data_IF_602994212438
#
_entry.id   IF_602994212438
#
_cell.length_a   1.000
_cell.length_b   1.000
_cell.length_c   1.000
_cell.angle_alpha   90.00
_cell.angle_beta   90.00
_cell.angle_gamma   90.00
#
_symmetry.space_group_name_H-M   'P 1'
#
loop_
_entity.id
_entity.type
_entity.pdbx_description
1 polymer ?
#
# COMPACT_ATOMS: atom_id res chain seq x y z
N UNK A 1 -24.63 53.85 -40.63
CA UNK A 1 -26.46 54.41 -40.80
C UNK A 1 -26.92 53.02 -40.36
N UNK A 2 -28.09 53.63 -39.07
CA UNK A 2 -28.94 52.86 -38.56
C UNK A 2 -28.69 51.96 -37.43
N UNK A 3 -28.57 52.09 -36.31
CA UNK A 3 -29.03 52.14 -35.35
C UNK A 3 -30.45 51.48 -34.81
N UNK A 4 -30.97 51.23 -34.11
CA UNK A 4 -32.31 50.96 -33.13
C UNK A 4 -32.24 49.79 -32.40
N UNK A 5 -32.15 50.00 -30.85
CA UNK A 5 -32.97 50.06 -29.64
C UNK A 5 -33.41 48.37 -29.48
N UNK A 6 -32.71 47.87 -28.47
CA UNK A 6 -33.60 48.81 -27.13
C UNK A 6 -35.31 48.00 -27.48
N UNK A 7 -35.28 46.75 -25.62
CA UNK A 7 -36.49 46.79 -24.67
C UNK A 7 -36.81 45.94 -24.01
N UNK A 8 -36.24 46.38 -22.95
CA UNK A 8 -36.61 45.97 -21.87
C UNK A 8 -37.71 45.57 -21.35
N UNK A 9 -38.07 44.35 -20.72
CA UNK A 9 -39.84 43.86 -20.05
C UNK A 9 -38.94 42.95 -18.34
N UNK A 10 -39.11 43.94 -17.63
CA UNK A 10 -39.40 43.62 -16.17
C UNK A 10 -40.93 43.00 -16.24
N UNK A 11 -41.08 41.67 -15.62
CA UNK A 11 -42.42 41.48 -14.85
C UNK A 11 -41.60 40.37 -13.78
N UNK A 12 -41.79 41.48 -12.41
CA UNK A 12 -42.32 41.01 -11.45
C UNK A 12 -43.72 40.37 -11.14
N UNK A 13 -43.29 39.13 -10.53
CA UNK A 13 -44.61 38.64 -9.61
C UNK A 13 -44.37 38.28 -8.41
N UNK A 14 -44.86 38.32 -7.39
CA UNK A 14 -44.90 38.14 -6.21
C UNK A 14 -45.67 36.89 -6.08
N UNK A 15 -45.66 35.72 -5.50
CA UNK A 15 -46.67 35.07 -4.70
C UNK A 15 -45.91 34.38 -3.63
N UNK A 16 -46.56 34.57 -2.45
CA UNK A 16 -46.24 33.84 -1.18
C UNK A 16 -47.19 32.88 -1.31
N UNK A 17 -46.30 31.55 -0.57
CA UNK A 17 -46.74 30.62 0.49
C UNK A 17 -46.59 29.22 0.55
N UNK A 18 -46.45 28.87 1.94
CA UNK A 18 -46.19 27.45 2.68
C UNK A 18 -44.82 26.94 3.14
N UNK A 19 -44.81 27.23 4.35
CA UNK A 19 -43.50 26.55 4.84
C UNK A 19 -44.14 24.86 5.50
N UNK A 20 -43.87 24.29 4.85
CA UNK A 20 -44.33 22.80 5.22
C UNK A 20 -42.74 22.11 5.58
N UNK A 21 -42.36 22.47 6.80
CA UNK A 21 -41.33 21.60 7.41
C UNK A 21 -41.06 20.04 8.09
N UNK A 22 -40.37 19.64 6.65
CA UNK A 22 -39.38 18.19 6.88
C UNK A 22 -38.09 18.97 7.46
N UNK A 23 -38.50 17.87 8.51
CA UNK A 23 -37.35 18.67 9.89
C UNK A 23 -36.76 17.15 8.95
N UNK A 24 -35.49 17.13 7.95
CA UNK A 24 -34.57 16.68 8.08
C UNK A 24 -33.60 16.54 9.17
N UNK A 25 -34.56 15.25 10.22
CA UNK A 25 -33.14 14.83 10.69
C UNK A 25 -31.68 14.40 10.25
N UNK A 26 -31.24 14.89 10.61
CA UNK A 26 -29.25 14.78 10.44
C UNK A 26 -29.63 13.43 11.38
N UNK A 27 -27.99 12.48 10.59
CA UNK A 27 -28.46 11.51 11.14
C UNK A 27 -27.22 11.99 12.42
N UNK A 28 -27.26 11.40 13.30
CA UNK A 28 -26.30 11.79 15.01
C UNK A 28 -25.25 10.64 14.45
N UNK A 29 -24.27 11.65 14.28
CA UNK A 29 -23.08 10.59 14.18
C UNK A 29 -22.94 10.27 15.28
N UNK A 30 -23.09 9.10 15.29
CA UNK A 30 -23.00 7.98 16.52
C UNK A 30 -21.49 7.65 16.13
N UNK A 31 -20.79 7.70 17.23
CA UNK A 31 -19.53 7.23 17.73
C UNK A 31 -18.29 7.03 16.45
N UNK A 32 -17.58 7.70 17.20
CA UNK A 32 -16.08 7.77 17.04
C UNK A 32 -15.87 6.39 16.95
N UNK A 33 -15.67 5.55 16.00
CA UNK A 33 -14.92 4.35 15.78
C UNK A 33 -13.57 5.16 16.22
N UNK A 34 -13.39 4.79 17.19
CA UNK A 34 -11.51 4.47 17.60
C UNK A 34 -11.03 3.30 16.46
N UNK A 35 -9.85 3.83 16.12
CA UNK A 35 -8.90 2.71 15.09
C UNK A 35 -8.96 1.63 16.05
N UNK A 36 -9.12 0.63 15.39
CA UNK A 36 -8.86 -0.68 16.19
C UNK A 36 -7.22 -0.89 17.18
N UNK A 37 -7.55 -0.40 18.38
CA UNK A 37 -5.95 -0.26 19.29
C UNK A 37 -5.86 -2.03 18.82
N UNK A 38 -4.09 -1.58 18.76
CA UNK A 38 -3.20 -2.29 18.32
C UNK A 38 -3.33 -3.74 19.63
N UNK A 39 -3.45 -4.72 19.20
CA UNK A 39 -3.33 -6.10 20.90
C UNK A 39 -1.31 -5.37 20.76
N UNK A 40 -1.12 -5.29 22.01
CA UNK A 40 -0.01 -5.20 22.56
C UNK A 40 0.14 -6.64 23.55
N UNK A 41 0.76 -7.45 23.02
CA UNK A 41 1.75 -8.63 23.78
C UNK A 41 2.25 -8.22 25.17
N UNK A 42 1.98 -9.30 26.42
CA UNK A 42 2.64 -9.11 27.35
C UNK A 42 4.13 -8.88 27.45
N UNK A 43 4.49 -9.35 26.05
CA UNK A 43 6.21 -8.68 25.47
C UNK A 43 6.26 -6.95 24.98
N UNK A 44 5.44 -6.41 24.91
CA UNK A 44 5.17 -5.28 23.80
C UNK A 44 5.71 -5.06 22.37
N UNK A 45 5.00 -6.20 22.29
CA UNK A 45 6.02 -6.93 20.22
C UNK A 45 4.08 -7.18 19.87
N UNK A 46 4.06 -6.29 18.79
CA UNK A 46 3.04 -6.25 17.72
C UNK A 46 3.34 -6.77 16.39
N UNK A 47 2.13 -7.74 15.66
CA UNK A 47 2.49 -8.51 15.03
C UNK A 47 0.80 -8.22 13.97
N UNK A 48 1.34 -8.68 12.42
CA UNK A 48 -0.13 -8.67 11.48
C UNK A 48 -0.50 -9.72 12.31
N UNK A 49 -1.78 -9.86 12.76
CA UNK A 49 -2.71 -10.71 12.83
C UNK A 49 -2.93 -10.79 14.38
N UNK A 50 -4.12 -10.96 14.58
CA UNK A 50 -4.88 -11.43 16.05
C UNK A 50 -3.83 -12.58 16.47
N UNK A 51 -3.34 -11.82 17.97
CA UNK A 51 -2.83 -13.25 18.49
C UNK A 51 -4.40 -14.22 19.36
N UNK A 52 -4.68 -14.95 18.87
CA UNK A 52 -5.49 -15.53 19.03
C UNK A 52 -5.16 -16.18 20.61
N UNK A 53 -6.11 -16.41 21.13
CA UNK A 53 -5.54 -17.04 22.99
C UNK A 53 -5.51 -17.91 23.15
N UNK A 54 -3.96 -18.52 22.06
CA UNK A 54 -2.78 -19.08 22.67
C UNK A 54 -1.93 -18.63 21.85
N UNK A 55 -1.16 -17.56 22.02
CA UNK A 55 0.21 -17.45 21.92
C UNK A 55 1.46 -18.42 21.53
N UNK A 56 0.86 -19.66 21.35
CA UNK A 56 2.11 -20.80 21.78
C UNK A 56 1.42 -21.48 20.59
N UNK A 57 1.19 -21.12 19.11
CA UNK A 57 1.16 -22.03 18.32
C UNK A 57 0.97 -21.23 16.72
N UNK A 58 1.37 -20.21 17.11
CA UNK A 58 1.32 -19.44 15.52
C UNK A 58 3.16 -19.30 14.83
N UNK A 59 3.46 -19.97 13.92
CA UNK A 59 4.73 -20.18 13.18
C UNK A 59 4.66 -19.29 11.68
N UNK A 60 4.95 -19.03 11.39
CA UNK A 60 5.46 -18.11 9.89
C UNK A 60 6.29 -19.47 9.42
N UNK A 61 6.29 -19.23 8.02
CA UNK A 61 6.70 -20.16 6.91
C UNK A 61 7.57 -19.33 5.69
N UNK A 62 8.85 -19.85 5.74
CA UNK A 62 9.40 -19.39 4.31
C UNK A 62 10.02 -20.53 3.84
N UNK A 63 9.43 -20.28 2.36
CA UNK A 63 10.14 -21.40 1.16
C UNK A 63 11.51 -20.70 0.78
N UNK A 64 12.63 -21.42 0.71
CA UNK A 64 13.98 -20.84 0.08
C UNK A 64 13.95 -22.27 -1.22
N UNK A 65 13.99 -21.56 -2.69
CA UNK A 65 13.97 -22.79 -3.34
C UNK A 65 15.59 -23.11 -2.84
N UNK A 66 15.62 -24.77 -3.19
CA UNK A 66 16.71 -25.39 -3.55
C UNK A 66 17.77 -25.86 -2.07
N UNK A 67 16.46 -24.85 -0.70
CA UNK A 67 17.04 -25.31 0.33
C UNK A 67 15.89 -26.10 1.10
N UNK A 68 14.89 -25.80 0.95
CA UNK A 68 13.31 -26.61 1.95
C UNK A 68 12.75 -25.35 2.55
N UNK A 69 12.06 -25.76 3.46
CA UNK A 69 10.96 -24.51 4.30
C UNK A 69 11.34 -24.33 5.95
N UNK A 70 11.43 -23.12 5.79
CA UNK A 70 12.11 -22.94 7.47
C UNK A 70 10.93 -22.52 7.85
N UNK A 71 10.27 -22.98 9.21
CA UNK A 71 9.51 -22.20 10.28
C UNK A 71 10.30 -21.06 11.71
N UNK A 72 9.51 -19.97 11.65
CA UNK A 72 10.35 -19.12 12.69
C UNK A 72 9.21 -18.48 13.60
N UNK A 73 9.03 -17.97 14.59
CA UNK A 73 8.66 -17.44 15.33
C UNK A 73 7.94 -15.94 14.83
N UNK A 74 7.15 -15.74 14.77
CA UNK A 74 7.10 -14.12 14.50
C UNK A 74 7.04 -13.01 15.69
N UNK A 75 7.05 -13.49 16.62
CA UNK A 75 7.38 -12.66 17.82
C UNK A 75 8.46 -12.10 17.81
N UNK A 76 9.90 -13.16 17.40
CA UNK A 76 10.55 -13.20 17.49
C UNK A 76 11.76 -12.06 16.87
N UNK A 77 11.36 -12.28 15.62
CA UNK A 77 11.86 -11.63 14.29
C UNK A 77 11.84 -9.63 14.32
N UNK A 78 12.70 -9.08 14.46
CA UNK A 78 13.22 -8.04 14.69
C UNK A 78 13.20 -7.36 13.27
N UNK A 79 12.98 -6.01 13.28
CA UNK A 79 13.33 -5.37 11.74
C UNK A 79 14.45 -4.34 12.02
N UNK A 80 15.22 -4.56 10.87
CA UNK A 80 16.31 -3.64 10.42
C UNK A 80 16.32 -2.60 9.78
N UNK A 81 14.59 -2.33 9.62
CA UNK A 81 13.98 -0.99 8.80
C UNK A 81 13.43 -0.09 10.11
N UNK A 82 14.03 0.23 11.21
CA UNK A 82 13.45 0.96 12.31
C UNK A 82 13.08 2.30 11.80
N UNK A 83 13.44 2.83 10.91
CA UNK A 83 13.15 3.96 9.91
C UNK A 83 11.92 3.92 9.30
N UNK A 84 11.36 2.75 9.20
CA UNK A 84 10.20 2.33 8.36
C UNK A 84 8.69 1.99 9.63
N UNK A 85 9.10 0.44 9.95
CA UNK A 85 8.79 0.14 10.92
C UNK A 85 8.39 0.10 12.41
N UNK A 86 7.95 0.62 13.15
CA UNK A 86 7.47 0.64 14.84
C UNK A 86 8.18 -1.08 14.84
N UNK A 87 7.90 -1.24 16.59
CA UNK A 87 8.28 -2.37 17.10
C UNK A 87 7.54 -3.26 17.22
N UNK A 88 7.53 -4.41 16.68
CA UNK A 88 6.39 -5.58 16.97
C UNK A 88 6.37 -5.62 15.47
N UNK A 89 6.35 -4.40 14.81
CA UNK A 89 6.14 -5.06 13.09
C UNK A 89 7.68 -5.06 12.44
N UNK A 90 7.62 -6.24 11.73
CA UNK A 90 8.94 -6.49 10.51
C UNK A 90 8.81 -6.66 8.61
N UNK A 91 9.85 -6.54 8.16
CA UNK A 91 9.26 -7.17 6.15
C UNK A 91 9.96 -8.64 6.16
N UNK A 92 9.61 -8.79 5.04
CA UNK A 92 9.51 -9.62 4.39
C UNK A 92 11.25 -10.11 4.42
N UNK A 93 12.50 -9.06 4.52
CA UNK A 93 13.44 -9.37 4.51
C UNK A 93 14.16 -9.57 6.04
N UNK A 94 13.51 -9.33 6.84
CA UNK A 94 13.77 -9.61 8.19
C UNK A 94 13.26 -11.04 8.49
N UNK A 95 12.64 -11.49 8.07
CA UNK A 95 12.67 -13.01 8.41
C UNK A 95 13.89 -13.84 8.19
N UNK A 96 14.59 -13.41 6.89
CA UNK A 96 16.12 -13.99 6.02
C UNK A 96 16.95 -13.45 7.32
N UNK A 97 17.17 -12.27 7.54
CA UNK A 97 17.71 -12.01 9.07
C UNK A 97 17.80 -12.25 9.87
N UNK A 98 16.49 -12.75 10.75
CA UNK A 98 16.06 -13.97 11.84
C UNK A 98 16.76 -15.36 11.55
N UNK A 99 16.79 -15.83 10.46
CA UNK A 99 17.00 -17.21 10.10
C UNK A 99 18.41 -17.64 10.06
N UNK A 100 19.45 -16.44 9.84
CA UNK A 100 20.69 -16.24 9.62
C UNK A 100 21.28 -16.47 10.94
N UNK A 101 20.37 -15.13 12.34
CA UNK A 101 20.88 -15.11 12.93
C UNK A 101 20.66 -16.51 14.06
N UNK A 102 19.75 -17.26 13.70
CA UNK A 102 19.31 -18.51 14.61
C UNK A 102 20.05 -19.25 14.34
N UNK A 103 21.17 -19.59 12.85
CA UNK A 103 22.06 -20.40 12.01
C UNK A 103 21.85 -21.36 11.29
N UNK A 104 20.08 -21.10 10.91
CA UNK A 104 19.44 -21.99 10.19
C UNK A 104 20.02 -21.80 8.11
N UNK A 105 20.39 -20.35 8.12
CA UNK A 105 21.15 -19.94 6.53
C UNK A 105 22.43 -19.61 6.65
N UNK A 106 22.91 -19.15 5.86
CA UNK A 106 24.47 -18.11 5.88
C UNK A 106 23.90 -17.08 4.38
N UNK A 107 23.60 -16.00 5.41
CA UNK A 107 22.77 -14.89 4.69
C UNK A 107 24.27 -13.82 4.80
N UNK A 108 24.73 -13.03 3.43
CA UNK A 108 25.11 -12.25 3.32
C UNK A 108 24.44 -10.94 2.37
N UNK A 109 24.45 -9.93 3.35
CA UNK A 109 23.67 -9.03 2.36
C UNK A 109 24.39 -7.24 3.22
N UNK A 110 23.89 -6.17 2.59
CA UNK A 110 23.94 -4.70 2.93
C UNK A 110 23.43 -4.26 2.77
N UNK A 111 23.13 -2.69 3.38
CA UNK A 111 22.48 -1.39 2.87
C UNK A 111 22.55 -0.85 1.81
N UNK A 112 22.12 -0.50 0.93
CA UNK A 112 22.55 0.36 -0.39
C UNK A 112 21.89 1.63 -0.31
N UNK A 113 22.30 2.55 -0.32
CA UNK A 113 21.96 4.36 0.06
C UNK A 113 21.65 4.57 -1.24
N UNK A 114 21.85 4.16 -2.37
CA UNK A 114 21.26 4.57 -2.96
C UNK A 114 19.97 4.01 -4.29
N UNK A 115 19.66 2.81 -3.46
CA UNK A 115 18.68 2.17 -3.47
C UNK A 115 17.46 2.42 -2.18
N UNK A 116 18.17 2.57 -1.48
CA UNK A 116 17.43 2.92 -0.11
C UNK A 116 16.53 1.25 -0.07
N UNK A 117 17.34 0.23 -0.05
CA UNK A 117 17.02 -1.19 0.22
C UNK A 117 18.53 -2.05 0.73
N UNK A 118 18.08 -3.36 1.38
CA UNK A 118 19.10 -4.41 1.82
C UNK A 118 19.56 -4.92 0.43
N UNK A 119 20.11 -5.62 -0.06
CA UNK A 119 20.87 -6.24 -1.18
C UNK A 119 20.76 -7.57 -0.92
N UNK A 120 20.27 -8.55 -1.17
CA UNK A 120 20.79 -9.98 -0.82
C UNK A 120 22.24 -10.07 -1.58
N UNK A 121 23.31 -10.47 -1.37
CA UNK A 121 24.39 -10.53 -2.11
C UNK A 121 24.67 -12.04 -1.88
N UNK A 122 24.32 -12.76 -0.55
CA UNK A 122 24.69 -14.29 -1.12
C UNK A 122 23.46 -14.71 -0.15
N UNK A 123 23.27 -15.97 -0.31
CA UNK A 123 22.23 -16.55 0.43
C UNK A 123 22.72 -18.42 0.26
N UNK A 124 23.45 -18.51 0.98
CA UNK A 124 24.34 -19.92 1.02
C UNK A 124 25.09 -20.16 0.04
N UNK A 125 26.16 -19.01 -0.26
CA UNK A 125 27.07 -19.00 -1.66
C UNK A 125 26.69 -18.47 -2.59
N UNK A 126 25.44 -18.48 -2.72
CA UNK A 126 24.76 -18.33 -4.09
C UNK A 126 24.07 -16.99 -4.22
N UNK A 127 24.19 -16.49 -5.11
CA UNK A 127 23.88 -14.89 -5.49
C UNK A 127 22.14 -15.00 -6.25
N UNK A 128 21.93 -14.18 -7.07
CA UNK A 128 20.78 -13.61 -7.70
C UNK A 128 19.53 -14.17 -6.87
N UNK A 129 19.56 -13.81 -5.75
CA UNK A 129 18.54 -14.12 -5.06
C UNK A 129 16.56 -13.06 -5.15
N UNK A 130 15.96 -13.49 -5.60
CA UNK A 130 15.04 -12.23 -5.31
C UNK A 130 13.31 -13.43 -4.55
N UNK A 131 12.35 -12.44 -4.33
CA UNK A 131 11.20 -13.45 -3.49
C UNK A 131 9.90 -13.10 -4.39
N UNK A 132 9.09 -14.01 -3.73
CA UNK A 132 6.95 -13.48 -4.24
C UNK A 132 6.67 -14.16 -2.50
N UNK A 133 5.39 -13.12 -2.72
CA UNK A 133 4.77 -13.06 -1.44
C UNK A 133 3.76 -12.94 -2.29
N UNK A 134 2.12 -13.44 -0.82
CA UNK A 134 1.00 -13.26 -1.30
C UNK A 134 0.88 -14.17 -0.06
N UNK A 135 -0.45 -13.66 0.17
CA UNK A 135 -1.27 -13.96 1.52
C UNK A 135 -2.74 -14.82 1.11
N UNK A 136 -3.35 -15.33 1.75
CA UNK A 136 -4.11 -16.21 1.68
C UNK A 136 -5.46 -15.80 0.66
N UNK A 137 -5.72 -16.55 0.16
CA UNK A 137 -6.87 -16.35 -1.38
C UNK A 137 -6.00 -14.97 -2.50
N UNK A 138 -4.64 -14.90 -1.87
CA UNK A 138 -3.82 -13.83 -3.42
C UNK A 138 -3.63 -15.07 -4.24
N UNK A 139 -2.66 -14.12 -4.81
CA UNK A 139 -1.92 -15.18 -6.40
C UNK A 139 -0.51 -15.38 -6.42
N UNK A 140 0.02 -15.92 -6.42
CA UNK A 140 1.86 -15.49 -6.31
C UNK A 140 1.98 -14.90 -7.61
N UNK A 141 2.80 -14.00 -7.27
CA UNK A 141 3.13 -13.07 -8.19
C UNK A 141 5.16 -12.52 -7.95
N UNK A 142 5.40 -12.83 -8.00
CA UNK A 142 7.12 -11.81 -8.67
C UNK A 142 6.94 -10.55 -7.90
N UNK A 143 7.21 -10.38 -6.87
CA UNK A 143 7.07 -8.51 -6.46
C UNK A 143 8.27 -7.80 -7.22
N UNK A 144 8.57 -6.46 -7.70
CA UNK A 144 9.45 -5.48 -8.19
C UNK A 144 9.47 -4.92 -6.90
N UNK A 145 8.82 -4.87 -5.88
CA UNK A 145 9.63 -3.97 -4.66
C UNK A 145 10.39 -4.22 -3.63
N UNK A 146 10.58 -3.35 -3.02
CA UNK A 146 12.03 -3.64 -2.01
C UNK A 146 11.46 -4.72 -1.03
N UNK A 147 12.49 -5.94 -0.51
CA UNK A 147 11.16 -6.86 0.23
C UNK A 147 11.84 -6.26 1.60
N UNK A 148 12.29 -5.59 1.78
CA UNK A 148 12.63 -4.76 3.09
C UNK A 148 12.01 -3.97 3.83
N UNK A 149 10.99 -3.53 2.96
CA UNK A 149 9.75 -2.48 3.20
C UNK A 149 8.10 -3.34 2.72
N UNK A 150 8.74 -4.45 2.58
CA UNK A 150 7.50 -5.15 1.94
C UNK A 150 6.85 -6.14 3.89
N UNK A 151 5.86 -5.57 4.51
CA UNK A 151 5.25 -5.68 6.15
C UNK A 151 4.73 -7.40 5.72
N UNK A 152 5.92 -7.94 6.79
CA UNK A 152 5.01 -9.47 6.83
C UNK A 152 3.74 -9.20 7.33
N UNK A 153 2.90 -10.28 7.29
CA UNK A 153 1.43 -10.50 7.49
C UNK A 153 1.14 -12.05 7.53
N UNK A 154 0.61 -12.29 8.88
CA UNK A 154 0.02 -13.50 9.30
C UNK A 154 -0.59 -14.42 8.18
N UNK A 155 -0.08 -15.76 8.05
CA UNK A 155 -1.01 -16.37 7.46
C UNK A 155 -0.34 -16.63 5.54
N UNK A 156 0.46 -15.43 5.42
CA UNK A 156 1.27 -15.01 3.92
C UNK A 156 2.39 -15.79 3.76
N UNK A 157 2.16 -16.76 2.39
CA UNK A 157 3.53 -17.57 1.64
C UNK A 157 4.21 -16.95 1.43
N UNK A 158 5.83 -16.94 1.36
CA UNK A 158 6.86 -16.34 1.13
C UNK A 158 8.10 -17.53 0.81
N UNK A 159 8.24 -17.02 -0.66
CA UNK A 159 8.91 -17.88 -1.26
C UNK A 159 10.24 -17.15 -1.84
N UNK A 160 11.47 -17.71 -1.44
CA UNK A 160 12.34 -17.06 -2.17
C UNK A 160 13.02 -17.88 -3.20
N UNK A 161 13.23 -17.33 -3.99
CA UNK A 161 14.08 -17.92 -5.52
C UNK A 161 15.15 -17.27 -5.91
N UNK A 162 15.63 -18.34 -7.09
CA UNK A 162 17.13 -17.58 -7.61
C UNK A 162 16.28 -16.86 -9.08
N UNK A 163 16.82 -15.69 -9.35
CA UNK A 163 16.65 -15.05 -10.81
C UNK A 163 17.67 -15.00 -11.58
N UNK A 164 17.66 -14.20 -12.96
CA UNK A 164 18.82 -13.92 -13.09
C UNK A 164 19.22 -12.52 -13.08
N UNK A 165 20.42 -12.56 -13.12
CA UNK A 165 20.95 -11.10 -12.86
C UNK A 165 20.53 -10.11 -13.41
N UNK A 166 20.06 -10.43 -14.70
CA UNK A 166 19.41 -8.99 -15.52
C UNK A 166 18.07 -8.75 -14.76
N UNK A 167 17.57 -9.82 -14.26
CA UNK A 167 15.81 -9.34 -13.67
C UNK A 167 16.28 -8.96 -12.75
N UNK A 168 17.37 -8.90 -11.92
CA UNK A 168 17.84 -7.71 -10.51
C UNK A 168 18.56 -6.74 -11.10
N UNK A 169 18.95 -6.56 -11.97
CA UNK A 169 19.54 -5.36 -12.00
C UNK A 169 18.26 -4.27 -12.91
N UNK A 170 17.27 -4.96 -13.44
CA UNK A 170 15.95 -4.17 -13.91
C UNK A 170 14.96 -3.89 -12.78
N UNK A 171 15.34 -4.56 -11.75
CA UNK A 171 14.62 -4.02 -10.90
C UNK A 171 15.20 -2.72 -9.34
N UNK A 172 16.51 -3.24 -10.09
CA UNK A 172 17.59 -2.74 -8.89
C UNK A 172 17.35 -0.87 -9.56
N UNK A 173 17.69 -0.92 -11.00
CA UNK A 173 17.57 0.45 -11.28
C UNK A 173 16.05 1.27 -11.77
N UNK A 174 15.02 0.37 -11.33
CA UNK A 174 13.74 1.11 -10.72
C UNK A 174 13.90 1.95 -9.38
N UNK A 175 14.75 1.27 -8.54
CA UNK A 175 14.82 1.49 -7.18
C UNK A 175 15.52 2.79 -6.86
N UNK A 176 17.18 3.34 -8.15
CA UNK A 176 17.73 4.06 -8.16
C UNK A 176 16.85 5.32 -8.41
N UNK A 177 16.19 4.98 -9.66
CA UNK A 177 14.91 6.09 -10.09
C UNK A 177 14.49 6.57 -9.22
N UNK A 178 13.90 5.49 -8.31
CA UNK A 178 12.91 6.24 -7.28
C UNK A 178 13.71 7.46 -6.02
N UNK A 179 14.89 6.93 -5.78
CA UNK A 179 15.57 7.93 -5.16
C UNK A 179 16.04 9.06 -5.79
N UNK A 180 16.22 8.79 -6.94
CA UNK A 180 16.91 10.16 -7.62
C UNK A 180 16.37 10.81 -7.63
N UNK A 181 14.41 10.83 -7.93
CA UNK A 181 13.18 11.40 -8.42
C UNK A 181 13.08 12.08 -6.76
N UNK A 182 13.09 11.20 -5.63
CA UNK A 182 13.00 11.75 -4.37
C UNK A 182 14.02 12.84 -4.26
N UNK A 183 15.51 12.65 -4.02
CA UNK A 183 16.09 13.73 -3.76
C UNK A 183 16.34 14.70 -4.70
N UNK A 184 16.18 14.56 -6.05
CA UNK A 184 15.73 16.16 -6.62
C UNK A 184 14.47 16.58 -6.42
N UNK A 185 13.65 16.36 -5.45
CA UNK A 185 12.61 16.84 -4.97
C UNK A 185 12.76 17.22 -4.03
N UNK A 186 14.23 17.35 -3.22
CA UNK A 186 14.38 17.86 -1.69
C UNK A 186 13.61 17.34 -0.51
N UNK A 187 13.60 15.40 -0.85
CA UNK A 187 13.11 14.43 0.04
C UNK A 187 11.87 14.67 -0.35
N UNK A 188 10.97 14.89 -1.33
CA UNK A 188 9.61 14.71 -1.36
C UNK A 188 9.26 13.76 -1.92
N UNK A 189 8.35 12.87 -1.89
CA UNK A 189 7.62 11.98 -2.58
C UNK A 189 6.72 12.39 -3.69
N UNK A 190 7.16 12.37 -4.77
CA UNK A 190 6.62 13.14 -6.30
C UNK A 190 6.17 12.28 -7.45
N UNK A 191 5.33 11.20 -7.43
CA UNK A 191 4.48 10.49 -8.32
C UNK A 191 4.37 11.10 -10.00
N UNK A 192 5.55 10.91 -10.63
CA UNK A 192 5.10 11.59 -12.30
C UNK A 192 3.93 11.43 -13.09
N UNK A 193 3.22 10.85 -12.46
CA UNK A 193 1.81 10.06 -13.11
C UNK A 193 1.13 9.57 -12.26
N UNK A 194 -0.31 10.27 -11.80
CA UNK A 194 -0.96 9.23 -11.27
C UNK A 194 -1.91 9.25 -12.03
N UNK A 195 -2.45 7.56 -12.25
CA UNK A 195 -3.76 7.71 -13.06
C UNK A 195 -4.98 7.27 -12.01
N UNK A 196 -5.97 7.77 -12.44
CA UNK A 196 -7.52 7.03 -11.76
C UNK A 196 -8.16 6.83 -13.09
N UNK A 197 -8.31 5.12 -13.11
CA UNK A 197 -9.15 4.98 -14.48
C UNK A 197 -10.52 3.66 -14.01
N UNK A 198 -11.61 4.95 -13.61
CA UNK A 198 -12.77 4.88 -13.46
C UNK A 198 -13.92 3.02 -14.44
N UNK A 199 -14.95 3.31 -13.46
CA UNK A 199 -15.82 2.60 -14.82
C UNK A 199 -16.29 3.64 -16.02
N UNK A 200 -16.14 4.63 -15.95
CA UNK A 200 -16.40 5.77 -16.89
C UNK A 200 -15.43 6.78 -17.20
N UNK A 201 -14.82 7.07 -16.12
CA UNK A 201 -13.39 8.56 -16.46
C UNK A 201 -12.58 7.84 -16.18
N UNK A 202 -11.52 8.51 -16.92
CA UNK A 202 -9.98 8.23 -16.52
C UNK A 202 -9.56 9.63 -16.13
N UNK A 203 -8.54 9.89 -14.91
CA UNK A 203 -8.14 10.98 -14.68
C UNK A 203 -6.82 10.62 -15.03
N UNK A 204 -5.60 11.89 -14.95
CA UNK A 204 -4.29 11.73 -15.07
C UNK A 204 -3.86 12.65 -14.47
N UNK A 205 -2.93 12.90 -13.59
CA UNK A 205 -2.18 14.22 -12.95
C UNK A 205 -1.02 13.75 -12.77
N UNK A 206 -0.22 14.92 -13.03
CA UNK A 206 1.01 14.85 -13.45
C UNK A 206 1.84 15.47 -12.37
N UNK A 207 2.96 14.65 -11.79
CA UNK A 207 3.76 15.76 -10.58
C UNK A 207 3.37 15.79 -9.48
N UNK A 208 2.30 14.52 -8.72
CA UNK A 208 1.67 14.57 -7.39
C UNK A 208 2.49 14.79 -6.19
N UNK A 209 2.70 15.56 -5.57
CA UNK A 209 3.09 15.71 -4.29
C UNK A 209 2.42 14.58 -2.90
N UNK A 210 2.54 13.56 -2.62
CA UNK A 210 2.34 12.50 -2.39
C UNK A 210 2.46 12.55 -0.64
N UNK A 211 2.07 13.11 0.13
CA UNK A 211 2.01 13.05 1.80
C UNK A 211 1.33 11.98 2.41
N UNK A 212 2.61 11.72 3.48
CA UNK A 212 2.29 10.81 4.64
C UNK A 212 1.21 11.07 5.29
N UNK A 213 -0.20 10.16 5.06
CA UNK A 213 -1.18 10.62 6.57
C UNK A 213 -1.40 9.75 7.75
N UNK A 214 -0.30 9.41 8.17
CA UNK A 214 -0.06 8.53 8.92
C UNK A 214 -1.20 7.46 9.45
N UNK A 215 -1.71 6.89 8.35
CA UNK A 215 -3.35 5.95 8.23
C UNK A 215 -3.46 4.98 9.04
N UNK A 216 -1.59 4.15 8.88
CA UNK A 216 -1.25 2.89 9.79
C UNK A 216 -0.31 3.60 10.94
N UNK A 217 -0.75 4.09 12.07
CA UNK A 217 0.41 4.71 12.89
C UNK A 217 0.74 3.45 14.15
N UNK A 218 -0.14 2.53 13.52
CA UNK A 218 0.66 0.91 14.96
C UNK A 218 1.71 0.06 14.12
N UNK A 219 1.61 0.11 12.71
CA UNK A 219 2.86 -0.33 11.71
C UNK A 219 4.07 0.32 11.56
N UNK A 220 3.40 2.10 11.08
CA UNK A 220 4.58 2.59 10.38
C UNK A 220 5.53 3.72 11.48
N UNK A 221 6.70 3.94 11.23
CA UNK A 221 7.03 5.22 11.22
C UNK A 221 5.84 6.85 11.20
N UNK A 222 6.53 7.59 11.93
CA UNK A 222 5.68 9.06 11.55
C UNK A 222 6.26 9.25 10.18
N UNK A 223 5.66 9.55 9.43
CA UNK A 223 6.34 10.16 8.05
C UNK A 223 6.10 9.22 6.63
N UNK A 224 5.86 8.20 7.52
CA UNK A 224 6.23 6.88 5.99
C UNK A 224 5.48 6.99 5.12
N UNK A 225 5.43 7.23 3.66
CA UNK A 225 4.17 7.53 2.43
C UNK A 225 4.09 6.11 2.15
N UNK A 226 2.53 5.67 2.12
CA UNK A 226 1.91 4.52 1.54
C UNK A 226 1.10 4.84 -0.01
N UNK A 227 0.97 4.13 -0.33
CA UNK A 227 0.31 4.07 -2.00
C UNK A 227 -0.90 4.58 -2.01
N UNK A 228 -1.69 3.61 -0.50
CA UNK A 228 -3.12 5.03 -0.60
C UNK A 228 -3.10 6.71 -0.16
N UNK A 229 -1.52 7.05 0.07
CA UNK A 229 -1.56 8.41 0.44
C UNK A 229 -1.78 9.29 -1.04
N UNK A 230 -1.49 8.68 -1.83
CA UNK A 230 -1.70 9.21 -3.00
C UNK A 230 -3.16 9.84 -3.46
N UNK A 231 -4.27 8.56 -2.99
CA UNK A 231 -5.64 9.52 -2.86
C UNK A 231 -5.89 10.36 -2.21
N UNK A 232 -5.47 10.23 -0.70
CA UNK A 232 -5.39 10.92 0.14
C UNK A 232 -5.29 12.42 -0.30
N UNK A 233 -3.79 12.58 -0.69
CA UNK A 233 -2.88 13.73 -1.29
C UNK A 233 -4.04 14.62 -2.41
N UNK A 234 -4.43 13.76 -3.55
CA UNK A 234 -5.35 14.05 -3.96
C UNK A 234 -6.70 14.47 -3.73
N UNK A 235 -6.86 13.86 -2.83
CA UNK A 235 -8.30 14.50 -2.15
C UNK A 235 -8.25 15.82 -1.43
N UNK A 236 -7.23 15.71 -0.42
CA UNK A 236 -6.57 17.18 -0.07
C UNK A 236 -6.48 18.41 -1.05
N UNK A 237 -6.35 18.05 -1.91
CA UNK A 237 -5.86 18.86 -3.13
C UNK A 237 -7.03 19.30 -3.83
N UNK A 238 -7.99 18.68 -3.12
CA UNK A 238 -9.52 18.79 -4.01
C UNK A 238 -9.49 18.08 -5.44
N UNK A 239 -8.78 17.86 -5.81
CA UNK A 239 -9.00 17.12 -7.10
C UNK A 239 -9.82 15.75 -7.28
N UNK A 240 -9.86 15.45 -6.44
CA UNK A 240 -11.01 14.10 -6.22
C UNK A 240 -11.38 14.34 -5.08
N UNK A 241 -13.04 13.50 -4.97
CA UNK A 241 -13.27 13.02 -4.03
C UNK A 241 -13.18 11.60 -3.29
N UNK A 242 -13.19 11.02 -2.53
CA UNK A 242 -13.24 9.45 -1.92
C UNK A 242 -13.42 8.97 -0.63
N UNK A 243 -13.67 7.73 -0.32
CA UNK A 243 -13.79 7.05 0.91
C UNK A 243 -13.15 5.94 1.01
N UNK A 244 -12.62 5.74 2.15
CA UNK A 244 -11.81 4.73 2.44
C UNK A 244 -12.58 3.48 3.51
N UNK A 245 -12.66 2.45 3.31
CA UNK A 245 -13.69 1.44 4.11
C UNK A 245 -12.27 0.42 4.60
N UNK A 246 -12.55 -0.06 6.16
CA UNK A 246 -11.61 -0.71 6.62
C UNK A 246 -11.85 -2.12 6.40
N UNK A 247 -11.17 -3.38 6.47
CA UNK A 247 -11.49 -4.90 6.03
C UNK A 247 -10.74 -6.02 6.77
N UNK A 248 -11.62 -6.15 7.90
CA UNK A 248 -10.48 -7.43 8.82
C UNK A 248 -10.66 -8.44 7.65
N UNK A 249 -11.19 -8.65 6.35
CA UNK A 249 -11.32 -9.72 5.62
C UNK A 249 -11.78 -9.37 4.09
N UNK A 250 -11.41 -9.90 3.18
CA UNK A 250 -11.94 -10.08 1.73
C UNK A 250 -11.72 -11.14 1.14
N UNK A 251 -13.00 -11.94 0.58
CA UNK A 251 -13.60 -12.84 -0.24
C UNK A 251 -12.77 -14.60 0.34
N UNK A 252 -11.93 -14.73 -0.24
CA UNK A 252 -11.40 -15.53 0.60
C UNK A 252 -9.72 -15.37 1.69
N UNK A 253 -9.46 -14.12 1.58
CA UNK A 253 -8.42 -13.90 2.40
C UNK A 253 -9.15 -13.64 3.82
N UNK A 254 -8.47 -14.63 4.58
CA UNK A 254 -9.33 -14.25 6.03
C UNK A 254 -8.90 -13.21 6.79
N UNK A 255 -7.66 -12.60 6.78
CA UNK A 255 -6.71 -11.57 7.59
C UNK A 255 -6.00 -10.75 6.39
N UNK A 256 -7.24 -9.81 6.23
CA UNK A 256 -7.00 -8.37 5.21
C UNK A 256 -6.33 -7.27 6.47
N UNK A 257 -6.83 -7.05 7.29
CA UNK A 257 -6.25 -5.88 8.24
C UNK A 257 -6.22 -4.24 7.65
N UNK A 258 -7.03 -4.03 6.44
CA UNK A 258 -6.78 -2.90 5.75
C UNK A 258 -7.51 -1.78 5.31
N UNK A 259 -7.09 -0.75 4.83
CA UNK A 259 -7.89 0.40 4.28
C UNK A 259 -7.67 -0.01 3.02
N UNK A 260 -9.42 -0.01 2.44
CA UNK A 260 -9.57 -0.27 0.75
C UNK A 260 -10.05 1.38 0.34
N UNK A 261 -9.94 1.23 -1.08
CA UNK A 261 -10.16 2.76 -1.47
C UNK A 261 -11.80 2.26 -2.00
N UNK A 262 -12.67 2.34 -1.24
CA UNK A 262 -14.31 2.06 -1.79
C UNK A 262 -14.68 2.98 -2.87
N UNK A 263 -14.58 3.80 -2.46
CA UNK A 263 -15.46 5.15 -3.68
C UNK A 263 -13.96 6.12 -3.92
N UNK A 264 -14.20 6.39 -5.27
CA UNK A 264 -13.66 7.77 -5.75
C UNK A 264 -14.15 8.72 -7.15
N UNK A 265 -14.53 9.90 -6.62
CA UNK A 265 -16.04 10.45 -7.76
C UNK A 265 -17.25 9.54 -7.43
N UNK A 266 -17.76 9.27 -8.50
CA UNK A 266 -18.98 8.61 -8.63
C UNK A 266 -18.84 7.55 -8.72
N UNK A 267 -17.68 7.00 -8.32
CA UNK A 267 -17.27 5.03 -8.88
C UNK A 267 -17.35 4.50 -7.32
N UNK A 268 -17.97 3.86 -6.86
CA UNK A 268 -18.15 3.39 -5.54
C UNK A 268 -18.25 1.80 -5.75
N UNK A 269 -17.14 1.00 -5.03
CA UNK A 269 -17.35 -0.09 -5.01
C UNK A 269 -18.19 -1.10 -4.54
N UNK A 270 -19.07 -2.05 -5.00
CA UNK A 270 -19.98 -2.91 -5.48
C UNK A 270 -20.14 -3.80 -5.55
N UNK A 271 -20.22 -5.05 -4.80
CA UNK A 271 -20.28 -6.56 -4.98
C UNK A 271 -18.85 -7.15 -4.97
N UNK A 272 -18.23 -7.14 -6.20
CA UNK A 272 -17.39 -7.73 -6.42
C UNK A 272 -16.57 -6.97 -7.78
N UNK A 273 -16.76 -6.05 -7.47
CA UNK A 273 -16.20 -5.01 -8.38
C UNK A 273 -16.01 -3.75 -7.14
N UNK A 274 -14.81 -2.90 -7.55
CA UNK A 274 -14.20 -2.13 -6.94
C UNK A 274 -12.36 -1.50 -7.64
N UNK A 275 -12.05 -0.78 -6.99
CA UNK A 275 -10.90 -0.01 -7.70
C UNK A 275 -9.26 -0.63 -6.89
N UNK A 276 -8.86 -1.38 -7.75
CA UNK A 276 -7.38 -2.21 -7.34
C UNK A 276 -6.09 -0.61 -7.98
N UNK A 277 -5.18 -1.35 -7.21
CA UNK A 277 -4.07 -0.29 -7.67
C UNK A 277 -3.17 -0.80 -8.49
N UNK A 278 -2.13 -0.38 -9.30
CA UNK A 278 -0.49 -0.82 -9.70
C UNK A 278 0.53 0.88 -8.89
N UNK A 279 1.56 0.02 -8.62
CA UNK A 279 2.87 1.34 -8.03
C UNK A 279 4.18 0.88 -8.77
N UNK A 280 4.49 1.90 -9.38
CA UNK A 280 6.51 1.32 -9.65
C UNK A 280 6.55 1.87 -11.16
N UNK A 281 7.03 1.33 -12.28
CA UNK A 281 8.11 1.77 -12.65
C UNK A 281 7.51 0.86 -14.35
N UNK A 282 6.73 2.12 -15.50
CA UNK A 282 6.88 1.71 -16.98
C UNK A 282 7.17 0.39 -17.25
N UNK A 283 8.69 -0.28 -16.78
CA UNK A 283 9.22 -1.31 -17.63
C UNK A 283 8.45 -2.48 -16.75
N UNK A 284 7.66 -2.82 -15.62
CA UNK A 284 6.83 -3.57 -15.44
C UNK A 284 5.59 -3.36 -15.40
N UNK A 285 5.09 -2.17 -15.74
CA UNK A 285 3.87 -2.00 -15.95
C UNK A 285 2.76 -3.60 -16.67
N UNK A 286 1.40 -3.30 -16.19
CA UNK A 286 0.65 -4.42 -16.86
C UNK A 286 0.76 -6.18 -15.59
N UNK A 287 1.50 -6.56 -14.70
CA UNK A 287 1.12 -7.28 -13.91
C UNK A 287 2.76 -7.96 -13.94
N UNK A 288 3.46 -7.27 -13.95
CA UNK A 288 4.51 -7.64 -14.30
C UNK A 288 5.52 -7.61 -12.99
N UNK A 289 4.69 -7.41 -11.67
CA UNK A 289 5.14 -7.61 -10.52
C UNK A 289 5.14 -6.06 -9.70
N UNK A 290 4.28 -5.05 -10.30
CA UNK A 290 3.98 -4.06 -9.41
C UNK A 290 2.57 -3.65 -9.00
N UNK A 291 1.69 -4.70 -9.30
CA UNK A 291 0.72 -5.07 -8.43
C UNK A 291 0.54 -5.94 -7.21
N UNK A 292 0.01 -5.75 -6.83
CA UNK A 292 0.00 -5.78 -5.92
C UNK A 292 -1.36 -6.53 -5.05
N UNK A 293 -0.88 -7.70 -4.34
CA UNK A 293 -1.64 -8.29 -3.04
C UNK A 293 -1.09 -7.62 -2.15
N UNK A 294 -0.26 -7.02 -1.80
CA UNK A 294 -0.09 -6.30 -0.67
C UNK A 294 -1.33 -4.49 -0.56
N UNK A 295 -1.88 -4.84 0.47
CA UNK A 295 -2.82 -3.45 0.38
C UNK A 295 -2.23 -2.18 0.40
N UNK A 296 -3.00 -1.14 -0.53
CA UNK A 296 -1.93 0.46 -0.70
C UNK A 296 -2.05 0.72 0.29
N UNK A 297 -2.82 0.54 1.82
CA UNK A 297 -2.15 1.57 2.98
C UNK A 297 -0.95 0.70 3.53
N UNK A 298 -0.46 -0.48 2.91
CA UNK A 298 0.82 -0.85 3.71
C UNK A 298 1.96 -1.19 2.82
N UNK A 299 1.31 -0.59 1.59
CA UNK A 299 3.05 -0.41 0.25
C UNK A 299 3.53 0.92 0.48
N UNK A 300 4.39 0.89 1.21
CA UNK A 300 5.57 1.94 1.16
C UNK A 300 5.98 2.24 -0.41
N UNK A 301 6.21 3.85 -0.49
CA UNK A 301 6.31 4.16 -1.41
C UNK A 301 7.47 5.25 -1.50
N UNK A 302 8.56 5.34 -2.83
CA UNK A 302 9.77 6.79 -2.46
C UNK A 302 9.69 7.82 -4.10
N UNK A 303 8.54 7.33 -3.95
CA UNK A 303 8.47 8.25 -5.46
C UNK A 303 8.51 7.32 -7.35
N UNK A 304 7.58 6.32 -6.80
CA UNK A 304 7.59 5.34 -8.06
C UNK A 304 7.50 6.17 -8.90
N UNK A 305 7.85 5.55 -10.02
CA UNK A 305 6.91 6.57 -11.78
C UNK A 305 5.96 6.79 -11.77
N UNK A 306 4.75 6.01 -11.48
CA UNK A 306 3.29 6.14 -11.70
C UNK A 306 3.16 5.05 -10.62
N UNK A 307 2.15 5.81 -10.39
CA UNK A 307 0.69 4.84 -9.77
C UNK A 307 -0.57 4.92 -9.89
N UNK A 308 -1.03 4.06 -10.34
CA UNK A 308 -2.41 3.44 -11.06
C UNK A 308 -3.39 3.15 -10.09
N UNK A 309 -4.94 3.96 -10.16
CA UNK A 309 -6.11 2.86 -9.66
C UNK A 309 -6.66 2.52 -10.56
N UNK A 310 -7.43 1.57 -10.46
CA UNK A 310 -7.83 1.10 -11.71
C UNK A 310 -9.11 -0.06 -11.09
N UNK A 311 -10.77 0.75 -11.81
CA UNK A 311 -11.64 -0.47 -11.80
C UNK A 311 -11.64 -1.98 -12.34
N UNK A 312 -11.84 -2.95 -11.18
CA UNK A 312 -12.27 -4.12 -12.26
C UNK A 312 -13.37 -5.05 -11.15
N UNK A 313 -13.85 -6.10 -11.87
CA UNK A 313 -14.78 -6.90 -11.40
C UNK A 313 -14.20 -8.42 -11.28
N UNK A 314 -14.55 -9.10 -10.20
CA UNK A 314 -14.07 -10.31 -10.22
C UNK A 314 -14.69 -11.93 -9.99
#
# INVERSE_FOLDING_TARGET
MRLLRLTTVIITLFAATLLSGCAISQPSITEEETLPEAVITENGSRVFGEVGETAAQYTGEIQIEGLGTFSFDPFEVKTVREDIFREGYFSLFDVLVHLEESGEIVLDYYFDHEMNTYVISSLNGHGNWWYNAFYDGGWPERSVFRMDHYPYKDKMTLNVVPVTEDYLYSVYDTYRDEVNRFRANDGKVIVPEVIIEGRNERFVFENVEVKAHDLRPEMFQPGVVTAIDTIISLGDAGLITYDLQWYESIGTADVVKSYWVNRINEDESRGRCGFVYEAGDEQFYFFRGNHNHIPSDTRVINSPQYVKYFWICI
#
